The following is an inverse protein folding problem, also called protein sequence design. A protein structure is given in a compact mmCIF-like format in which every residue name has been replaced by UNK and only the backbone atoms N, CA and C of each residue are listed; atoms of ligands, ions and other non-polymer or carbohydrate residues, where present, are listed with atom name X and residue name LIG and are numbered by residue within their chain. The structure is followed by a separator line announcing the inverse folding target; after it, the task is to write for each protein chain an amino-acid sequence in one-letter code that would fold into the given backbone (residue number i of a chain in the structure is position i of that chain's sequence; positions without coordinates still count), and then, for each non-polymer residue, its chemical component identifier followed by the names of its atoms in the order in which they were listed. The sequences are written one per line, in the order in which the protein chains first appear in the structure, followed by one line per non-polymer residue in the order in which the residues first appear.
data_IF_240783440606
#
_entry.id   IF_240783440606
#
_cell.length_a   1.000
_cell.length_b   1.000
_cell.length_c   1.000
_cell.angle_alpha   90.00
_cell.angle_beta   90.00
_cell.angle_gamma   90.00
#
_symmetry.space_group_name_H-M   'P 1'
#
loop_
_entity.id
_entity.type
_entity.pdbx_description
1 polymer ?
#
# COMPACT_ATOMS: atom_id res chain seq x y z
N UNK A 1 -9.42 10.60 -18.55
CA UNK A 1 -8.14 11.62 -18.39
C UNK A 1 -8.33 12.61 -17.99
N UNK A 2 -9.62 13.28 -17.53
CA UNK A 2 -9.46 14.05 -16.32
C UNK A 2 -9.49 13.80 -14.94
N UNK A 3 -9.75 12.75 -14.70
CA UNK A 3 -9.58 11.85 -13.60
C UNK A 3 -8.35 11.67 -12.38
N UNK A 4 -7.45 11.11 -13.43
CA UNK A 4 -5.76 11.22 -13.80
C UNK A 4 -5.13 12.60 -12.97
N UNK A 5 -5.62 13.63 -14.08
CA UNK A 5 -4.59 15.39 -14.11
C UNK A 5 -5.26 15.51 -12.56
N UNK A 6 -6.28 15.42 -12.24
CA UNK A 6 -6.87 16.39 -10.67
C UNK A 6 -6.49 15.47 -9.80
N UNK A 7 -6.32 13.75 -10.17
CA UNK A 7 -6.06 13.24 -8.87
C UNK A 7 -4.22 13.71 -8.61
N UNK A 8 -3.36 13.28 -9.64
CA UNK A 8 -2.00 13.97 -9.70
C UNK A 8 -2.14 15.11 -8.83
N UNK A 9 -2.84 16.19 -9.33
CA UNK A 9 -2.58 17.53 -8.89
C UNK A 9 -2.74 17.62 -6.87
N UNK A 10 -3.58 16.98 -7.03
CA UNK A 10 -3.95 16.47 -5.44
C UNK A 10 -2.64 15.89 -4.71
N UNK A 11 -2.33 14.96 -5.36
CA UNK A 11 -0.75 14.30 -4.54
C UNK A 11 -0.05 15.14 -4.62
N UNK A 12 0.33 15.66 -5.59
CA UNK A 12 1.23 17.14 -5.38
C UNK A 12 1.30 18.43 -4.84
N UNK A 13 0.06 18.36 -4.03
CA UNK A 13 0.01 19.41 -3.15
C UNK A 13 -0.08 19.00 -1.76
N UNK A 14 0.18 17.64 -1.48
CA UNK A 14 0.73 17.27 -0.40
C UNK A 14 2.05 17.15 -0.16
N UNK A 15 2.55 16.83 1.47
CA UNK A 15 3.78 16.24 1.65
C UNK A 15 4.14 14.95 1.06
N UNK A 16 5.25 14.87 1.09
CA UNK A 16 6.01 13.40 0.14
C UNK A 16 5.76 12.41 1.81
N UNK A 17 6.18 13.02 2.68
CA UNK A 17 5.85 12.47 3.78
C UNK A 17 4.62 12.73 4.47
N UNK A 18 3.69 11.32 4.39
CA UNK A 18 1.95 12.20 4.82
C UNK A 18 1.88 12.15 6.48
N UNK A 19 1.68 13.31 7.17
CA UNK A 19 1.39 13.42 8.93
C UNK A 19 0.16 12.96 9.01
N UNK A 20 0.10 12.32 9.43
CA UNK A 20 -2.19 12.45 9.91
C UNK A 20 -2.04 11.87 11.32
N UNK A 21 -3.30 12.09 11.47
CA UNK A 21 -3.64 11.75 13.20
C UNK A 21 -5.02 10.43 12.97
N UNK A 22 -4.61 10.62 14.01
CA UNK A 22 -5.60 8.83 14.56
C UNK A 22 -7.12 10.17 15.08
N UNK A 23 -8.27 9.21 14.61
CA UNK A 23 -8.52 7.64 14.24
C UNK A 23 -8.32 7.47 13.05
N UNK A 24 -7.92 6.41 12.24
CA UNK A 24 -7.69 6.49 11.22
C UNK A 24 -7.54 4.74 11.04
N UNK A 25 -7.87 4.21 9.74
CA UNK A 25 -8.00 2.81 9.26
C UNK A 25 -6.68 2.58 7.88
N UNK A 26 -5.63 1.68 8.13
CA UNK A 26 -5.08 1.25 7.79
C UNK A 26 -4.93 0.01 7.09
N UNK A 27 -4.79 -0.09 5.46
CA UNK A 27 -5.38 -1.11 4.56
C UNK A 27 -3.95 -1.45 3.71
N UNK A 28 -3.96 -2.37 3.83
CA UNK A 28 -2.75 -3.27 2.65
C UNK A 28 -3.51 -3.14 1.85
N UNK A 29 -2.66 -4.29 0.75
CA UNK A 29 -2.82 -4.41 -1.03
C UNK A 29 -4.24 -4.91 -1.06
N UNK A 30 -4.93 -4.11 -2.32
CA UNK A 30 -6.31 -4.37 -3.05
C UNK A 30 -6.13 -5.33 -4.00
N UNK A 31 -5.00 -5.20 -5.30
CA UNK A 31 -5.30 -5.84 -6.29
C UNK A 31 -6.33 -6.24 -7.01
N UNK A 32 -7.28 -4.53 -7.01
CA UNK A 32 -8.18 -5.04 -7.71
C UNK A 32 -9.39 -5.90 -7.90
N UNK A 33 -9.52 -6.46 -6.49
CA UNK A 33 -10.64 -6.90 -5.96
C UNK A 33 -11.73 -6.00 -5.43
N UNK A 34 -12.18 -5.08 -6.61
CA UNK A 34 -13.69 -4.04 -5.72
C UNK A 34 -14.45 -4.95 -5.28
N UNK A 35 -15.41 -6.00 -5.16
CA UNK A 35 -16.38 -6.24 -4.79
C UNK A 35 -15.89 -6.40 -2.93
N UNK A 36 -14.49 -6.31 -3.34
CA UNK A 36 -13.56 -6.53 -1.80
C UNK A 36 -13.88 -5.09 -1.00
N UNK A 37 -12.89 -4.35 -1.63
CA UNK A 37 -13.34 -3.18 -1.43
C UNK A 37 -14.74 -2.32 -0.66
N UNK A 38 -15.57 -2.81 -1.53
CA UNK A 38 -16.52 -2.01 -1.25
C UNK A 38 -17.06 -2.73 0.35
N UNK A 39 -16.87 -4.35 0.61
CA UNK A 39 -17.51 -4.91 1.89
C UNK A 39 -16.26 -4.52 2.69
N UNK A 40 -15.04 -3.91 2.25
CA UNK A 40 -14.01 -3.29 3.81
C UNK A 40 -14.88 -2.07 4.20
N UNK A 41 -15.53 -1.19 2.84
CA UNK A 41 -15.90 -0.18 3.26
C UNK A 41 -17.35 -0.45 3.92
N UNK A 42 -17.87 -0.90 3.69
CA UNK A 42 -19.32 -1.64 4.56
C UNK A 42 -19.03 -1.80 6.00
N UNK A 43 -17.81 -2.27 6.17
CA UNK A 43 -17.52 -3.05 7.87
C UNK A 43 -17.16 -2.11 8.22
N UNK A 44 -16.23 -1.47 7.88
CA UNK A 44 -15.20 -0.22 8.23
C UNK A 44 -16.14 1.48 8.35
N UNK A 45 -17.07 1.33 7.70
CA UNK A 45 -17.38 2.86 7.32
C UNK A 45 -16.49 3.79 6.05
N UNK A 46 -18.01 4.23 5.53
CA UNK A 46 -17.54 5.19 4.48
C UNK A 46 -16.84 6.11 4.01
N UNK A 47 -15.69 6.44 3.43
CA UNK A 47 -15.63 8.20 3.38
C UNK A 47 -16.90 9.07 3.68
N UNK A 48 -16.01 10.28 3.83
CA UNK A 48 -15.34 10.81 4.93
C UNK A 48 -15.52 10.68 6.53
N UNK A 49 -16.82 9.56 6.81
CA UNK A 49 -16.65 9.45 7.82
C UNK A 49 -15.84 8.90 8.93
N UNK A 50 -15.26 8.08 7.94
CA UNK A 50 -14.14 7.25 8.48
C UNK A 50 -12.52 8.02 7.67
N UNK A 51 -11.75 7.86 8.19
CA UNK A 51 -10.50 8.01 7.95
C UNK A 51 -9.25 7.17 7.47
N UNK A 52 -9.20 6.97 6.13
CA UNK A 52 -8.17 6.20 5.34
C UNK A 52 -7.21 6.04 5.07
N UNK A 53 -5.49 5.57 4.90
CA UNK A 53 -4.69 5.84 4.66
C UNK A 53 -4.59 4.00 3.82
N UNK A 54 -4.33 4.32 2.71
CA UNK A 54 -4.18 2.69 2.07
C UNK A 54 -2.40 2.70 1.39
N UNK A 55 -1.72 1.67 1.73
CA UNK A 55 0.29 1.49 1.68
C UNK A 55 0.03 1.08 0.56
N UNK A 56 -0.92 1.21 -0.68
CA UNK A 56 -0.61 0.80 -2.42
C UNK A 56 -0.99 -0.65 -2.87
N UNK A 57 -0.63 -0.91 -4.10
CA UNK A 57 -1.05 -2.33 -4.39
C UNK A 57 -2.71 -1.96 -5.26
N UNK A 58 -2.92 -1.16 -5.55
CA UNK A 58 -4.46 -0.71 -6.14
C UNK A 58 -4.97 -1.41 -7.40
N UNK A 59 -3.87 -1.44 -8.19
CA UNK A 59 -4.33 -2.48 -9.38
C UNK A 59 -3.33 -3.91 -9.13
N UNK A 60 -3.25 -4.61 -10.87
CA UNK A 60 -3.11 -5.59 -11.43
C UNK A 60 -3.24 -6.91 -10.22
N UNK A 61 -3.17 -8.27 -10.86
CA UNK A 61 -4.16 -9.47 -10.69
C UNK A 61 -5.57 -9.80 -10.40
N UNK A 62 -6.23 -8.86 -9.82
CA UNK A 62 -7.42 -8.87 -10.13
C UNK A 62 -8.19 -8.54 -11.27
N UNK A 63 -9.88 -8.44 -11.01
CA UNK A 63 -10.33 -8.20 -12.09
C UNK A 63 -10.71 -6.73 -12.63
N UNK A 64 -10.67 -6.04 -12.02
CA UNK A 64 -11.23 -4.96 -11.18
C UNK A 64 -10.69 -3.97 -11.41
N UNK A 65 -9.45 -3.53 -12.35
CA UNK A 65 -8.23 -2.93 -11.45
C UNK A 65 -8.36 -1.16 -11.48
N UNK A 66 -9.65 -1.11 -12.99
CA UNK A 66 -10.01 0.55 -13.74
C UNK A 66 -11.06 0.71 -12.19
N UNK A 67 -12.11 0.28 -11.74
CA UNK A 67 -12.62 0.12 -10.56
C UNK A 67 -12.06 0.82 -9.27
N UNK A 68 -11.30 -0.41 -8.89
CA UNK A 68 -10.76 0.03 -8.01
C UNK A 68 -9.67 1.70 -8.08
N UNK A 69 -9.13 1.63 -8.77
CA UNK A 69 -8.25 3.34 -8.85
C UNK A 69 -8.78 4.11 -8.99
N UNK A 70 -10.11 3.95 -10.13
CA UNK A 70 -11.15 5.24 -10.24
C UNK A 70 -11.99 5.81 -8.99
N UNK A 71 -12.24 4.72 -8.22
CA UNK A 71 -12.92 5.02 -6.90
C UNK A 71 -12.35 5.56 -6.09
N UNK A 72 -10.66 5.22 -5.62
CA UNK A 72 -9.99 5.69 -4.73
C UNK A 72 -9.39 7.02 -5.56
N UNK A 73 -9.05 7.58 -6.66
CA UNK A 73 -9.11 8.40 -7.13
C UNK A 73 -10.20 9.59 -6.81
N UNK A 74 -11.65 8.99 -6.77
CA UNK A 74 -12.60 10.39 -6.71
C UNK A 74 -12.93 10.53 -5.05
N UNK A 75 -12.45 9.24 -4.19
CA UNK A 75 -12.07 9.68 -2.79
C UNK A 75 -11.38 10.69 -2.61
N UNK A 76 -10.42 10.32 -2.68
CA UNK A 76 -8.80 11.15 -3.17
C UNK A 76 -9.09 13.03 -3.81
N UNK A 77 -9.63 13.12 -4.58
CA UNK A 77 -10.19 14.17 -4.82
C UNK A 77 -11.37 14.81 -4.18
N UNK A 78 -12.22 14.14 -3.96
CA UNK A 78 -13.16 14.91 -2.57
C UNK A 78 -13.21 15.22 -1.50
N UNK A 79 -12.04 14.32 -1.06
CA UNK A 79 -12.41 14.56 0.43
C UNK A 79 -10.55 14.05 0.58
N UNK A 80 -9.71 15.30 0.15
CA UNK A 80 -8.24 15.08 0.01
C UNK A 80 -7.83 14.77 1.24
N UNK A 81 -8.31 15.43 2.83
CA UNK A 81 -7.79 15.47 4.27
C UNK A 81 -8.32 14.24 4.90
N UNK A 82 -9.11 12.83 4.14
CA UNK A 82 -9.56 11.98 4.94
C UNK A 82 -9.50 10.94 3.93
N UNK A 83 -8.73 11.18 3.29
CA UNK A 83 -8.38 9.69 2.01
C UNK A 83 -6.98 9.51 1.96
N UNK A 84 -6.30 8.93 1.94
CA UNK A 84 -5.08 8.64 1.81
C UNK A 84 -4.67 7.88 1.12
N UNK A 85 -3.73 7.79 0.33
CA UNK A 85 -2.96 6.79 -1.23
C UNK A 85 -1.34 6.92 -0.52
N UNK A 86 -0.76 5.93 -0.64
CA UNK A 86 0.61 5.53 -0.58
C UNK A 86 0.63 4.59 -2.35
N UNK A 87 2.18 4.75 -2.48
CA UNK A 87 2.51 3.99 -3.80
C UNK A 87 2.94 2.94 -3.40
N UNK A 88 2.30 2.05 -3.88
CA UNK A 88 2.79 0.40 -4.12
C UNK A 88 3.91 -0.02 -4.80
N UNK A 89 4.27 -0.92 -4.90
CA UNK A 89 5.30 -1.52 -6.28
C UNK A 89 4.65 -1.29 -7.86
N UNK A 90 3.10 -1.98 -8.01
CA UNK A 90 2.39 -2.33 -8.83
C UNK A 90 1.66 -1.17 -9.00
N UNK A 91 1.85 0.67 -8.59
CA UNK A 91 2.04 1.79 -9.44
C UNK A 91 3.83 2.15 -9.89
N UNK A 92 4.27 1.53 -10.29
CA UNK A 92 4.93 1.09 -11.13
C UNK A 92 5.24 0.64 -12.43
N UNK A 93 5.46 1.61 -13.86
CA UNK A 93 4.84 1.03 -14.93
C UNK A 93 5.93 -0.10 -15.33
N UNK A 94 6.53 -0.77 -15.13
CA UNK A 94 7.62 -1.83 -15.05
C UNK A 94 6.61 -2.99 -14.97
N UNK A 95 5.88 -2.94 -13.77
CA UNK A 95 4.96 -4.32 -12.80
C UNK A 95 3.86 -4.06 -13.68
N UNK A 96 3.18 -2.68 -13.31
CA UNK A 96 2.00 -2.87 -13.97
C UNK A 96 1.33 -2.59 -15.60
N UNK A 97 2.74 -2.83 -16.04
CA UNK A 97 2.25 -3.18 -17.53
C UNK A 97 2.66 -4.74 -18.02
N UNK A 98 2.82 -5.75 -16.49
CA UNK A 98 3.16 -7.12 -17.03
C UNK A 98 1.78 -8.16 -16.53
N UNK A 99 1.29 -7.42 -15.31
CA UNK A 99 0.34 -8.27 -14.26
C UNK A 99 -1.59 -7.87 -14.24
N UNK A 100 -1.02 -7.04 -15.50
CA UNK A 100 -2.64 -7.02 -15.64
C UNK A 100 -3.49 -5.63 -15.88
N UNK A 101 -2.76 -4.80 -15.11
CA UNK A 101 -3.29 -3.35 -15.32
C UNK A 101 -3.28 -2.89 -16.68
N UNK A 102 -2.49 -2.97 -17.04
CA UNK A 102 -2.36 -2.17 -19.00
C UNK A 102 -2.87 -3.08 -19.74
N UNK A 103 -2.98 -4.57 -19.46
CA UNK A 103 -4.12 -5.44 -20.32
C UNK A 103 -5.10 -4.85 -20.12
N UNK A 104 -5.60 -4.72 -19.04
CA UNK A 104 -7.54 -4.31 -19.02
C UNK A 104 -7.16 -2.70 -19.94
N UNK A 105 -6.93 -1.98 -19.23
CA UNK A 105 -6.72 -0.43 -20.07
C UNK A 105 -6.77 -0.85 -21.57
N UNK A 106 -6.22 -1.46 -21.89
CA UNK A 106 -5.84 -2.21 -23.66
C UNK A 106 -7.37 -2.84 -23.94
N UNK A 107 -7.53 -3.78 -23.39
CA UNK A 107 -8.90 -4.68 -23.58
C UNK A 107 -10.36 -3.71 -23.38
N UNK A 108 -10.41 -3.00 -22.35
CA UNK A 108 -11.43 -2.27 -21.98
C UNK A 108 -11.79 -0.80 -23.08
N UNK A 109 -10.54 -0.44 -23.41
CA UNK A 109 -10.82 1.25 -23.84
C UNK A 109 -9.78 0.88 -25.20
N UNK A 110 -8.87 -0.08 -25.44
CA UNK A 110 -7.75 -0.23 -26.80
C UNK A 110 -7.32 1.35 -26.92
N UNK A 111 -6.27 1.58 -25.55
CA UNK A 111 -6.03 2.96 -25.07
C UNK A 111 -5.07 2.75 -24.37
N UNK A 112 -3.58 2.72 -24.72
CA UNK A 112 -2.43 2.87 -24.41
C UNK A 112 -2.23 4.36 -23.68
N UNK A 113 -2.70 4.96 -24.20
CA UNK A 113 -3.14 6.73 -23.00
C UNK A 113 -3.95 6.92 -22.26
N UNK A 114 -4.83 5.69 -22.39
CA UNK A 114 -5.23 5.57 -20.91
C UNK A 114 -4.41 5.29 -19.88
N UNK A 115 -3.52 4.52 -19.91
CA UNK A 115 -2.44 3.88 -18.99
C UNK A 115 -1.22 5.11 -19.14
N UNK A 116 -1.48 5.43 -19.51
CA UNK A 116 0.04 6.23 -19.56
C UNK A 116 -0.37 7.47 -18.67
N UNK A 117 -1.72 7.69 -18.65
CA UNK A 117 -2.07 8.91 -17.92
C UNK A 117 -2.35 8.58 -16.36
N UNK A 118 -2.80 7.75 -16.14
CA UNK A 118 -2.14 6.62 -14.96
C UNK A 118 -1.02 6.33 -14.52
N UNK A 119 0.31 6.25 -15.31
CA UNK A 119 1.07 6.09 -14.66
C UNK A 119 1.58 7.44 -14.32
N UNK A 120 1.53 8.53 -15.40
CA UNK A 120 1.54 10.14 -15.02
C UNK A 120 1.23 10.63 -13.10
N UNK A 121 0.00 9.39 -12.85
CA UNK A 121 -0.77 10.28 -11.15
C UNK A 121 -0.18 9.31 -10.23
N UNK A 122 0.17 8.09 -10.48
CA UNK A 122 0.86 7.31 -9.93
C UNK A 122 2.63 7.86 -9.33
N UNK A 123 2.80 8.31 -10.60
CA UNK A 123 4.50 9.07 -10.19
C UNK A 123 4.17 10.09 -9.03
N UNK A 124 3.28 10.53 -9.13
CA UNK A 124 3.21 11.50 -7.92
C UNK A 124 2.41 11.31 -6.51
N UNK A 125 1.96 10.11 -6.44
CA UNK A 125 2.04 9.21 -5.38
C UNK A 125 2.97 8.90 -4.20
N UNK A 126 2.71 9.76 -2.92
CA UNK A 126 3.80 9.82 -1.80
C UNK A 126 3.65 7.88 -1.32
N UNK A 127 4.79 8.19 -0.92
CA UNK A 127 5.80 6.58 -0.89
C UNK A 127 5.51 6.22 0.82
N UNK A 128 5.27 7.37 1.90
CA UNK A 128 5.16 6.98 3.29
C UNK A 128 3.88 8.06 3.65
N UNK A 129 3.92 7.33 5.02
CA UNK A 129 3.08 8.21 5.91
C UNK A 129 3.46 8.22 7.65
N UNK A 130 3.07 8.83 8.37
CA UNK A 130 3.94 9.31 9.88
C UNK A 130 1.94 9.01 11.07
N UNK A 131 1.83 8.16 11.00
CA UNK A 131 0.35 8.30 12.57
C UNK A 131 0.74 9.00 13.42
N UNK A 132 0.56 9.87 14.02
CA UNK A 132 0.66 10.44 15.20
C UNK A 132 2.10 10.61 15.90
N UNK A 133 3.36 10.93 14.65
CA UNK A 133 4.58 10.86 15.41
C UNK A 133 5.07 9.27 15.50
N UNK A 134 4.55 8.36 15.54
CA UNK A 134 4.77 6.87 16.09
C UNK A 134 4.46 5.90 15.10
N UNK A 135 3.52 6.12 14.11
CA UNK A 135 3.67 4.72 13.72
C UNK A 135 4.04 5.10 12.03
N UNK A 136 5.39 4.66 11.62
CA UNK A 136 5.61 4.65 10.19
C UNK A 136 4.94 3.85 9.18
N UNK A 137 4.28 4.13 8.42
CA UNK A 137 3.80 3.63 7.01
C UNK A 137 4.19 3.40 6.00
N UNK A 138 4.30 2.75 5.35
CA UNK A 138 4.77 2.39 3.45
C UNK A 138 5.05 1.05 2.97
N UNK A 139 4.69 0.89 1.48
CA UNK A 139 4.05 -0.15 1.48
C UNK A 139 5.27 -1.53 1.33
N UNK A 140 6.34 -1.72 1.03
CA UNK A 140 7.53 -2.28 1.13
C UNK A 140 8.09 -2.82 2.21
N UNK A 141 9.16 -1.85 2.89
CA UNK A 141 9.44 -1.73 4.35
C UNK A 141 10.79 -0.84 4.11
N UNK A 142 11.60 -0.76 5.27
CA UNK A 142 12.71 -0.14 5.64
C UNK A 142 14.02 -0.16 4.82
N UNK A 143 14.46 0.78 4.52
CA UNK A 143 16.23 0.42 3.61
C UNK A 143 17.11 0.62 4.65
N UNK A 144 18.14 0.78 4.09
CA UNK A 144 19.82 0.57 4.80
C UNK A 144 19.90 2.37 4.77
N UNK A 145 19.47 2.75 3.46
CA UNK A 145 19.73 4.45 3.29
C UNK A 145 18.95 5.06 4.15
N UNK A 146 17.98 4.59 4.59
CA UNK A 146 17.01 5.55 5.42
C UNK A 146 18.05 5.56 6.97
N UNK A 147 18.09 7.34 7.17
CA UNK A 147 18.85 7.78 9.13
C UNK A 147 17.74 8.49 9.43
N UNK A 148 17.00 9.21 8.29
CA UNK A 148 16.25 9.67 9.20
C UNK A 148 15.02 10.21 8.66
N UNK A 149 13.83 11.28 9.57
CA UNK A 149 12.52 11.17 9.14
C UNK A 149 12.79 12.31 7.34
N UNK A 150 13.59 13.53 7.56
CA UNK A 150 13.87 14.51 7.08
C UNK A 150 14.03 13.63 5.43
N UNK A 151 14.86 12.64 5.40
CA UNK A 151 14.94 12.18 3.73
C UNK A 151 13.53 12.18 3.37
N UNK A 152 12.40 11.55 3.98
CA UNK A 152 11.40 10.56 3.72
C UNK A 152 10.69 12.20 3.14
N UNK A 153 10.62 13.56 4.31
CA UNK A 153 10.39 14.67 3.55
C UNK A 153 10.37 15.18 2.50
N UNK A 154 12.05 15.06 2.03
CA UNK A 154 12.46 15.75 1.19
C UNK A 154 12.55 14.81 -0.21
N UNK A 155 11.61 13.65 -0.22
CA UNK A 155 11.77 12.94 -1.36
C UNK A 155 10.53 13.85 -2.43
N UNK A 156 11.92 13.79 -3.67
CA UNK A 156 10.62 15.08 -4.89
C UNK A 156 9.37 14.05 -5.75
N UNK A 157 8.62 14.65 -6.03
CA UNK A 157 7.81 14.43 -6.66
C UNK A 157 7.10 14.87 -7.84
N UNK A 158 6.73 14.63 -9.08
CA UNK A 158 6.96 13.14 -9.91
C UNK A 158 8.11 12.67 -9.73
N UNK A 159 8.15 11.11 -9.57
CA UNK A 159 9.08 10.72 -9.78
C UNK A 159 9.36 9.20 -10.36
N UNK A 160 9.80 8.55 -11.14
CA UNK A 160 10.26 7.13 -11.18
C UNK A 160 10.79 6.36 -10.63
N UNK A 161 11.12 5.60 -9.65
CA UNK A 161 12.02 5.06 -8.57
C UNK A 161 12.78 4.73 -9.16
N UNK A 162 14.63 5.30 -9.26
CA UNK A 162 15.99 4.36 -9.95
C UNK A 162 15.89 3.05 -8.99
N UNK A 163 16.67 2.85 -9.66
CA UNK A 163 17.17 1.51 -8.84
C UNK A 163 18.56 0.96 -9.10
N UNK A 164 19.14 0.96 -7.98
CA UNK A 164 18.64 0.65 -6.63
C UNK A 164 18.71 2.74 -6.15
N UNK A 165 17.46 2.38 -4.97
CA UNK A 165 17.78 3.65 -4.39
C UNK A 165 17.00 3.29 -3.05
N UNK A 166 16.60 4.47 -2.21
CA UNK A 166 15.59 4.53 -0.55
C UNK A 166 14.53 4.32 -1.55
N UNK A 167 13.69 5.08 -2.41
CA UNK A 167 12.51 4.71 -2.82
C UNK A 167 12.02 3.03 -3.58
N UNK A 168 12.97 2.67 -4.13
CA UNK A 168 12.81 1.10 -4.58
C UNK A 168 12.72 0.04 -2.80
N UNK A 169 13.40 0.54 -2.05
CA UNK A 169 13.01 0.00 -0.88
C UNK A 169 12.21 0.27 0.02
N UNK A 170 11.87 0.97 -0.34
CA UNK A 170 10.40 1.54 0.67
C UNK A 170 8.94 0.67 -0.34
N UNK A 171 9.51 0.29 -1.51
CA UNK A 171 8.56 -0.48 -2.36
C UNK A 171 8.78 -1.71 -2.17
N UNK A 172 9.84 -2.42 -1.95
CA UNK A 172 10.03 -3.90 -1.84
C UNK A 172 10.93 -4.73 -1.23
N UNK A 173 11.39 -3.74 -0.02
CA UNK A 173 12.42 -4.79 0.94
C UNK A 173 11.08 -5.22 1.72
N UNK A 174 11.40 -6.39 2.68
CA UNK A 174 10.25 -7.34 3.31
C UNK A 174 11.56 -7.90 4.74
N UNK A 175 10.64 -7.92 5.64
CA UNK A 175 11.13 -8.63 6.81
C UNK A 175 11.14 -10.41 6.79
N UNK A 176 12.50 -10.38 7.17
CA UNK A 176 12.68 -12.14 7.55
C UNK A 176 13.30 -12.99 8.49
N UNK A 177 12.40 -13.80 9.08
CA UNK A 177 12.69 -14.58 10.56
C UNK A 177 13.87 -14.77 10.30
N UNK A 178 14.91 -15.15 9.28
CA UNK A 178 16.24 -15.73 9.00
C UNK A 178 17.22 -14.94 9.19
N UNK A 179 17.01 -13.95 8.63
CA UNK A 179 18.00 -12.70 8.34
C UNK A 179 18.37 -11.86 9.75
N UNK A 180 19.39 -11.93 9.59
CA UNK A 180 20.29 -10.54 10.92
C UNK A 180 20.40 -9.28 9.96
N UNK A 181 20.60 -8.52 10.37
CA UNK A 181 20.68 -7.31 9.85
C UNK A 181 20.05 -7.06 8.27
N UNK A 182 20.51 -7.06 6.65
CA UNK A 182 20.25 -6.66 5.66
C UNK A 182 20.64 -8.29 4.83
N UNK A 183 19.90 -8.65 3.95
CA UNK A 183 20.47 -9.61 3.13
C UNK A 183 19.80 -9.03 1.62
N UNK A 184 20.61 -10.02 0.88
CA UNK A 184 19.51 -9.45 -0.95
C UNK A 184 18.04 -10.08 -0.69
N UNK A 185 17.20 -9.49 -1.67
CA UNK A 185 16.08 -10.00 -1.14
C UNK A 185 15.66 -11.33 -2.74
N UNK A 186 15.06 -12.37 -2.45
CA UNK A 186 14.53 -13.31 -3.24
C UNK A 186 14.21 -12.73 -4.60
N UNK A 187 13.07 -11.82 -4.72
CA UNK A 187 12.89 -10.96 -5.65
C UNK A 187 13.60 -10.31 -6.88
N UNK A 188 14.61 -10.24 -6.65
CA UNK A 188 15.47 -9.91 -7.43
C UNK A 188 15.95 -8.28 -7.30
N UNK A 189 15.27 -7.74 -6.69
CA UNK A 189 15.69 -6.14 -6.17
C UNK A 189 15.35 -5.85 -4.53
N UNK A 190 15.99 -4.88 -4.14
CA UNK A 190 16.01 -4.41 -3.20
C UNK A 190 16.33 -5.78 -1.72
N UNK A 191 16.41 -5.42 -0.63
CA UNK A 191 16.38 -6.04 0.94
C UNK A 191 15.61 -6.66 1.14
N UNK A 192 15.93 -7.93 2.17
CA UNK A 192 15.39 -8.68 3.26
C UNK A 192 16.49 -8.01 4.58
N UNK A 193 15.07 -8.11 5.89
CA UNK A 193 16.05 -7.44 7.08
C UNK A 193 15.38 -8.27 8.09
N UNK A 194 16.33 -8.18 9.19
CA UNK A 194 15.97 -8.87 10.56
C UNK A 194 15.55 -7.84 11.25
N UNK A 195 15.22 -8.51 12.61
CA UNK A 195 14.15 -8.02 13.59
C UNK A 195 15.17 -7.21 14.27
N UNK A 196 16.64 -7.51 14.29
CA UNK A 196 17.31 -6.47 14.90
C UNK A 196 17.19 -5.05 14.10
N UNK A 197 17.45 -5.09 13.10
CA UNK A 197 16.97 -3.53 12.11
C UNK A 197 15.88 -2.73 12.70
N UNK A 198 14.85 -3.69 12.77
CA UNK A 198 13.53 -3.12 13.03
C UNK A 198 13.75 -2.49 14.08
N UNK A 199 14.52 -2.72 15.08
CA UNK A 199 14.51 -2.57 16.90
C UNK A 199 15.49 -0.80 16.43
N UNK A 200 16.46 -1.48 15.72
CA UNK A 200 17.70 -0.14 15.41
C UNK A 200 16.96 0.92 14.70
N UNK A 201 16.11 0.78 13.90
CA UNK A 201 15.28 2.16 12.75
C UNK A 201 14.42 2.77 13.96
N UNK A 202 13.62 1.74 14.74
CA UNK A 202 12.29 2.20 15.81
C UNK A 202 12.80 2.92 16.53
N UNK A 203 14.13 2.84 17.16
CA UNK A 203 14.87 4.37 18.21
C UNK A 203 15.46 4.81 17.29
N UNK A 204 16.33 4.95 16.01
CA UNK A 204 16.99 5.83 15.14
C UNK A 204 15.64 7.29 14.57
N UNK A 205 14.39 5.99 14.26
CA UNK A 205 13.65 6.94 14.02
C UNK A 205 12.51 7.81 14.83
N UNK A 206 12.39 7.50 15.59
CA UNK A 206 11.51 7.83 17.09
C UNK A 206 10.34 7.47 17.34
N UNK A 207 10.15 6.27 16.27
CA UNK A 207 8.79 5.35 16.01
C UNK A 207 8.73 4.16 17.29
N UNK A 208 7.65 3.64 17.36
CA UNK A 208 6.95 2.77 17.77
C UNK A 208 6.35 1.75 17.44
N UNK A 209 5.94 1.81 15.77
CA UNK A 209 5.42 0.48 14.90
C UNK A 209 5.92 1.17 13.48
N UNK A 210 6.47 0.01 12.92
CA UNK A 210 6.08 -0.03 11.52
C UNK A 210 5.09 -0.54 10.44
N UNK A 211 3.86 -0.16 10.34
CA UNK A 211 3.06 -0.78 9.73
C UNK A 211 3.13 -0.69 8.01
N UNK A 212 2.77 -1.74 7.41
CA UNK A 212 3.64 -1.77 5.81
C UNK A 212 2.91 -3.12 5.12
N UNK A 213 2.88 -3.52 4.15
CA UNK A 213 1.93 -4.43 3.61
C UNK A 213 2.63 -5.68 2.37
N UNK A 214 2.75 -5.74 1.24
CA UNK A 214 3.36 -6.29 0.23
C UNK A 214 3.67 -7.96 -0.25
N UNK A 215 3.44 -8.46 1.21
CA UNK A 215 3.42 -9.65 1.52
C UNK A 215 2.22 -10.27 1.72
N UNK A 216 1.72 -11.54 1.24
CA UNK A 216 0.33 -12.32 1.45
C UNK A 216 0.77 -13.02 3.10
N UNK A 217 -0.58 -12.56 3.93
CA UNK A 217 -0.53 -13.20 5.00
C UNK A 217 -1.91 -13.85 5.45
N UNK A 218 -1.40 -15.25 6.07
CA UNK A 218 -2.84 -16.06 6.55
C UNK A 218 -4.15 -15.29 6.57
N UNK A 219 -3.45 -14.73 8.02
CA UNK A 219 -5.01 -13.53 8.50
C UNK A 219 -5.52 -12.33 8.23
N UNK A 220 -4.13 -12.07 7.14
CA UNK A 220 -4.71 -10.53 6.89
C UNK A 220 -3.59 -9.82 7.37
N UNK A 221 -3.33 -9.76 8.58
CA UNK A 221 -1.71 -9.44 8.88
C UNK A 221 -1.51 -10.22 10.10
N UNK A 222 -0.10 -9.63 10.38
CA UNK A 222 1.43 -10.85 11.25
C UNK A 222 1.97 -9.46 11.38
N UNK A 223 2.25 -9.85 12.65
CA UNK A 223 3.34 -9.03 13.37
C UNK A 223 4.59 -9.86 13.70
N UNK A 224 5.63 -9.09 13.17
CA UNK A 224 7.34 -9.36 13.66
C UNK A 224 7.93 -8.40 14.48
N UNK A 225 9.35 -8.54 15.23
CA UNK A 225 10.22 -7.87 15.57
C UNK A 225 9.48 -7.48 16.95
N UNK A 226 8.45 -8.45 17.72
CA UNK A 226 8.07 -8.24 19.00
C UNK A 226 6.80 -7.42 18.85
N UNK A 227 6.37 -7.07 17.70
CA UNK A 227 4.99 -6.39 17.84
C UNK A 227 5.83 -4.73 17.28
N UNK A 228 6.89 -4.44 16.74
CA UNK A 228 7.43 -3.23 15.91
C UNK A 228 7.46 -3.03 14.62
N UNK A 229 6.70 -4.06 14.20
CA UNK A 229 6.41 -4.67 12.65
C UNK A 229 5.13 -4.69 12.44
N UNK A 230 4.23 -4.72 11.74
CA UNK A 230 3.13 -5.16 11.08
C UNK A 230 2.49 -5.63 9.50
N UNK A 231 2.56 -6.49 9.02
CA UNK A 231 2.14 -6.56 7.53
C UNK A 231 0.66 -6.84 8.15
N UNK A 232 -0.19 -5.69 6.92
CA UNK A 232 -1.12 -5.59 6.43
C UNK A 232 -1.77 -6.06 5.02
N UNK A 233 -2.38 -6.96 4.68
CA UNK A 233 -2.71 -7.12 3.62
C UNK A 233 -4.17 -7.50 3.63
N UNK A 234 -5.22 -6.68 2.70
CA UNK A 234 -6.24 -6.24 2.44
C UNK A 234 -7.07 -7.11 1.67
N UNK A 235 -6.70 -8.05 0.65
CA UNK A 235 -7.31 -8.13 -0.70
C UNK A 235 -7.76 -10.03 0.01
N UNK A 236 -8.67 -10.45 0.66
CA UNK A 236 -8.95 -12.01 0.70
C UNK A 236 -8.88 -12.60 -0.66
N UNK A 237 -8.72 -13.85 -0.24
CA UNK A 237 -8.35 -14.89 -1.29
C UNK A 237 -7.96 -14.27 -2.39
N UNK A 238 -6.29 -14.30 -2.25
CA UNK A 238 -5.75 -13.52 -2.90
C UNK A 238 -5.12 -13.99 -4.47
N UNK A 239 -5.66 -13.62 -6.00
CA UNK A 239 -5.54 -14.09 -7.02
C UNK A 239 -6.89 -15.85 -6.75
N UNK A 240 -7.21 -15.69 -6.19
CA UNK A 240 -7.90 -16.95 -6.33
C UNK A 240 -7.42 -18.04 -5.97
N UNK A 241 -6.44 -18.15 -5.38
CA UNK A 241 -5.43 -18.99 -4.83
C UNK A 241 -5.15 -19.46 -3.89
N UNK A 242 -5.06 -18.09 -3.02
CA UNK A 242 -4.86 -18.22 -1.33
C UNK A 242 -6.11 -18.19 -1.06
N UNK A 243 -6.14 -19.34 0.17
CA UNK A 243 -7.00 -19.34 1.21
C UNK A 243 -6.71 -18.09 2.62
N UNK A 244 -6.17 -16.96 2.29
CA UNK A 244 -6.03 -15.66 3.14
C UNK A 244 -6.99 -15.34 3.33
N UNK A 245 -7.68 -14.65 4.49
CA UNK A 245 -7.68 -13.04 5.15
C UNK A 245 -7.17 -12.59 4.97
N UNK A 246 -8.08 -11.15 4.45
CA UNK A 246 -7.69 -9.36 4.53
C UNK A 246 -8.05 -9.12 5.76
N UNK A 247 -7.28 -8.07 6.19
CA UNK A 247 -7.89 -7.16 7.41
C UNK A 247 -7.26 -5.53 6.94
N UNK A 248 -7.81 -5.18 8.13
CA UNK A 248 -7.92 -3.44 8.04
C UNK A 248 -7.64 -3.29 9.49
N UNK A 249 -5.90 -2.34 9.66
CA UNK A 249 -5.99 -2.16 11.38
C UNK A 249 -6.40 -0.53 11.51
N UNK A 250 -6.75 -0.91 12.39
CA UNK A 250 -7.87 0.55 12.79
C UNK A 250 -6.84 1.01 14.25
N UNK A 251 -6.58 2.12 13.67
CA UNK A 251 -5.34 2.94 15.22
C UNK A 251 -6.86 4.05 15.61
N UNK A 252 -7.00 4.04 16.80
CA UNK A 252 -7.99 4.90 17.55
C UNK A 252 -7.28 5.74 18.55
N UNK A 253 -7.87 7.14 18.93
CA UNK A 253 -7.44 8.12 19.65
C UNK A 253 -5.84 8.02 20.35
N UNK A 254 -5.98 6.89 20.95
CA UNK A 254 -4.63 6.55 21.98
C UNK A 254 -4.02 5.49 21.44
N UNK A 255 -3.43 5.15 20.06
CA UNK A 255 -3.17 4.73 19.24
C UNK A 255 -3.07 3.31 19.60
N UNK A 256 -4.51 2.81 20.34
CA UNK A 256 -4.62 1.20 20.37
C UNK A 256 -4.66 0.69 19.05
N UNK A 257 -4.27 -0.10 18.70
CA UNK A 257 -4.49 -0.92 17.31
C UNK A 257 -5.21 -1.94 17.63
N UNK A 258 -6.11 -2.18 16.64
CA UNK A 258 -7.43 -3.34 16.55
C UNK A 258 -7.14 -4.03 15.02
N UNK A 259 -7.93 -4.87 14.73
CA UNK A 259 -8.04 -5.31 13.02
C UNK A 259 -9.31 -5.53 12.75
N UNK A 260 -9.53 -5.47 12.20
CA UNK A 260 -11.01 -5.95 11.12
C UNK A 260 -10.80 -6.81 9.94
N UNK A 261 -11.34 -8.53 10.29
CA UNK A 261 -11.00 -9.11 9.66
C UNK A 261 -11.99 -9.25 8.47
N UNK A 262 -11.42 -9.63 7.42
CA UNK A 262 -12.12 -9.78 5.93
C UNK A 262 -12.11 -11.15 5.81
N UNK A 263 -12.50 -12.27 5.49
CA UNK A 263 -12.61 -13.20 5.42
C UNK A 263 -12.93 -13.44 4.30
N UNK A 264 -12.91 -14.78 3.14
CA UNK A 264 -13.35 -15.03 1.67
C UNK A 264 -14.61 -15.19 1.37
N UNK A 265 -15.06 -14.50 0.44
CA UNK A 265 -16.73 -14.73 0.18
C UNK A 265 -16.75 -15.97 -0.07
N UNK A 266 -17.61 -16.79 0.21
CA UNK A 266 -18.58 -18.23 -0.20
C UNK A 266 -18.27 -18.45 -1.42
N UNK A 267 -18.96 -17.41 -2.25
CA UNK A 267 -19.68 -16.85 -3.68
C UNK A 267 -17.42 -16.85 -4.56
N UNK A 268 -16.83 -17.02 -3.77
CA UNK A 268 -15.58 -16.58 -4.34
C UNK A 268 -14.96 -18.15 -4.40
N UNK A 269 -15.27 -19.24 -3.70
CA UNK A 269 -14.57 -20.41 -3.27
C UNK A 269 -15.36 -21.36 -4.65
N UNK A 270 -16.41 -21.07 -5.36
CA UNK A 270 -17.12 -21.84 -6.25
C UNK A 270 -16.96 -21.65 -7.55
N UNK A 271 -15.53 -20.77 -8.34
CA UNK A 271 -15.32 -20.86 -9.08
C UNK A 271 -14.08 -21.42 -9.68
N UNK A 272 -13.88 -22.38 -9.90
CA UNK A 272 -12.45 -23.03 -10.56
C UNK A 272 -13.51 -23.60 -12.08
N UNK A 273 -13.18 -23.13 -12.85
CA UNK A 273 -13.44 -23.60 -14.25
C UNK A 273 -12.50 -24.67 -13.88
N UNK A 274 -13.14 -25.89 -14.57
CA UNK A 274 -12.24 -27.96 -14.24
C UNK A 274 -11.28 -27.49 -16.26
#
# INVERSE_FOLDING_TARGET
MNLCTVARQVFLSQASLIELQPPIKICGDIHGQYADVLRLFDRNGFPPTVNYLFLGDYVDRGQQNLECISLFFCYKIKYPGNFFLLRGNHECSPINRVYGFFEECNRRYQSTRLWLQFQDAFAALPFTGLVAGKILCMHGGLSPKLKSMEQLRQITRPIDPPNPSLHIDLLWSDPDIYTTGWASNCRGVSYVFGKDVVFEMCAILDIELVARAHQVVQDGYEFFANRKLVTIFSAPHYCGQFDNAGAVMNVDENLICTFTILRPSLKACKVMPK
#
